data_IF_636909145308
#
_entry.id   IF_636909145308
#
_cell.length_a   1.000
_cell.length_b   1.000
_cell.length_c   1.000
_cell.angle_alpha   90.00
_cell.angle_beta   90.00
_cell.angle_gamma   90.00
#
_symmetry.space_group_name_H-M   'P 1'
#
loop_
_entity.id
_entity.type
_entity.pdbx_description
1 polymer ?
#
# COMPACT_ATOMS: atom_id res chain seq x y z
N UNK A 1 15.86 2.72 8.39
CA UNK A 1 15.49 3.72 7.84
C UNK A 1 14.88 4.68 8.88
N UNK A 2 15.34 5.72 9.33
CA UNK A 2 14.89 6.71 10.31
C UNK A 2 13.65 7.03 9.93
N UNK A 3 12.91 7.15 11.14
CA UNK A 3 11.18 7.07 11.27
C UNK A 3 11.30 8.71 10.22
N UNK A 4 11.97 9.66 10.01
CA UNK A 4 11.65 10.82 9.31
C UNK A 4 11.59 10.46 7.77
N UNK A 5 12.59 9.31 7.32
CA UNK A 5 12.90 9.01 5.95
C UNK A 5 11.26 7.65 5.67
N UNK A 6 10.55 7.42 6.73
CA UNK A 6 9.70 6.43 6.30
C UNK A 6 8.38 7.29 6.35
N UNK A 7 8.23 8.69 6.98
CA UNK A 7 7.11 9.32 7.18
C UNK A 7 7.29 9.75 5.71
N UNK A 8 8.20 10.54 5.16
CA UNK A 8 8.81 10.74 3.78
C UNK A 8 7.84 9.79 3.05
N UNK A 9 8.43 8.94 3.09
CA UNK A 9 8.24 7.72 1.91
C UNK A 9 6.61 7.07 1.68
N UNK A 10 6.07 7.36 3.17
CA UNK A 10 4.72 6.89 3.04
C UNK A 10 3.82 7.84 2.70
N UNK A 11 4.19 9.07 2.50
CA UNK A 11 3.37 10.27 2.12
C UNK A 11 3.43 10.48 0.77
N UNK A 12 4.96 9.58 0.09
CA UNK A 12 5.28 9.86 -0.85
C UNK A 12 4.26 8.58 -1.78
N UNK A 13 4.19 7.50 -1.56
CA UNK A 13 3.18 6.29 -1.86
C UNK A 13 1.87 7.01 -1.40
N UNK A 14 1.15 7.48 -0.93
CA UNK A 14 -0.05 8.70 -0.66
C UNK A 14 -0.33 9.18 -1.53
N UNK A 15 0.80 10.34 -2.01
CA UNK A 15 0.78 11.14 -2.78
C UNK A 15 0.26 10.65 -4.55
N UNK A 16 0.94 9.74 -4.50
CA UNK A 16 0.98 8.66 -5.52
C UNK A 16 0.17 8.05 -5.89
N UNK A 17 -0.74 7.52 -4.94
CA UNK A 17 -2.48 6.67 -5.10
C UNK A 17 -2.94 8.01 -5.20
N UNK A 18 -2.89 9.35 -4.54
CA UNK A 18 -3.75 10.46 -5.14
C UNK A 18 -3.85 10.85 -6.36
N UNK A 19 -2.53 10.77 -6.54
CA UNK A 19 -2.70 11.56 -8.18
C UNK A 19 -3.30 10.24 -9.26
N UNK A 20 -3.37 9.26 -8.87
CA UNK A 20 -3.90 8.26 -9.41
C UNK A 20 -5.76 8.14 -9.15
N UNK A 21 -6.23 9.18 -8.58
CA UNK A 21 -7.51 9.47 -7.68
C UNK A 21 -8.23 8.18 -7.25
N UNK A 22 -6.99 7.43 -6.96
CA UNK A 22 -7.64 6.35 -5.79
C UNK A 22 -8.43 6.63 -4.56
N UNK A 23 -8.61 7.69 -3.96
CA UNK A 23 -9.41 8.15 -2.80
C UNK A 23 -10.97 8.51 -3.27
N UNK A 24 -11.18 8.31 -5.08
CA UNK A 24 -12.52 8.29 -5.42
C UNK A 24 -13.19 7.10 -5.29
N UNK A 25 -12.22 6.06 -5.05
CA UNK A 25 -12.90 4.20 -5.25
C UNK A 25 -12.66 3.57 -4.14
N UNK A 26 -11.61 3.86 -2.70
CA UNK A 26 -10.92 3.65 -1.85
C UNK A 26 -11.50 4.11 -0.73
N UNK A 27 -12.44 3.68 0.45
CA UNK A 27 -12.45 4.00 1.61
C UNK A 27 -10.77 4.31 2.76
N UNK A 28 -11.13 5.42 2.86
CA UNK A 28 -9.58 6.02 3.87
C UNK A 28 -8.92 4.46 4.74
N UNK A 29 -9.53 3.44 5.35
CA UNK A 29 -9.29 2.34 6.07
C UNK A 29 -8.40 1.30 4.51
N UNK A 30 -8.82 1.35 3.39
CA UNK A 30 -8.39 0.73 2.32
C UNK A 30 -7.03 1.44 1.97
N UNK A 31 -7.25 2.77 2.19
CA UNK A 31 -5.85 3.50 1.29
C UNK A 31 -4.85 4.01 2.61
N UNK A 32 -5.18 3.80 3.71
CA UNK A 32 -4.20 3.18 4.74
C UNK A 32 -3.32 2.31 4.48
N UNK A 33 -4.18 0.90 4.21
CA UNK A 33 -3.63 -0.53 4.07
C UNK A 33 -2.70 -0.73 2.81
N UNK A 34 -2.98 0.19 2.02
CA UNK A 34 -2.39 0.35 0.82
C UNK A 34 -0.90 1.08 0.60
N UNK A 35 -0.99 1.96 2.04
CA UNK A 35 0.26 2.99 2.00
C UNK A 35 1.46 1.91 2.56
N UNK A 36 0.90 1.33 3.43
CA UNK A 36 1.40 0.59 4.34
C UNK A 36 1.94 -1.08 3.45
N UNK A 37 1.18 -1.31 2.87
CA UNK A 37 1.49 -2.34 2.16
C UNK A 37 3.03 -2.37 1.53
N UNK A 38 2.59 -1.21 0.68
CA UNK A 38 3.32 -0.82 -0.72
C UNK A 38 4.89 -0.05 0.21
N UNK A 39 4.78 0.49 1.32
CA UNK A 39 6.25 0.52 2.28
C UNK A 39 6.96 -0.44 2.50
N UNK A 40 5.98 -1.45 3.36
CA UNK A 40 6.86 -2.93 3.25
C UNK A 40 7.12 -3.29 2.66
N UNK A 41 6.49 -3.65 1.15
CA UNK A 41 6.95 -4.11 0.13
C UNK A 41 8.54 -3.87 -0.44
N UNK A 42 8.10 -2.10 -0.91
CA UNK A 42 9.17 -1.06 -1.57
C UNK A 42 10.47 -1.44 -0.16
N UNK A 43 10.66 -1.14 0.87
CA UNK A 43 11.03 -1.07 2.18
C UNK A 43 12.37 -3.24 1.39
N UNK A 44 11.27 -3.72 1.98
CA UNK A 44 11.66 -5.42 1.80
C UNK A 44 12.55 -5.74 0.38
N UNK A 45 12.42 -5.16 -0.81
CA UNK A 45 12.51 -5.36 -2.45
C UNK A 45 11.81 -5.99 -3.02
N UNK A 46 10.49 -6.47 -2.68
CA UNK A 46 9.52 -6.96 -3.45
C UNK A 46 9.76 -8.75 -3.11
N UNK A 47 10.04 -8.87 -2.25
CA UNK A 47 10.19 -10.18 -1.68
C UNK A 47 10.17 -10.28 0.23
N UNK A 48 10.38 -11.82 0.42
CA UNK A 48 9.83 -12.32 1.87
C UNK A 48 8.46 -12.22 1.39
N UNK A 49 8.06 -12.60 3.01
CA UNK A 49 6.72 -13.46 3.76
C UNK A 49 5.79 -11.90 4.06
N UNK A 50 4.51 -11.96 4.12
CA UNK A 50 3.62 -11.30 5.07
C UNK A 50 3.72 -10.89 6.43
N UNK A 51 4.77 -11.48 7.16
CA UNK A 51 5.44 -11.38 8.08
C UNK A 51 6.47 -10.10 8.09
N UNK A 52 7.48 -10.37 7.20
CA UNK A 52 9.01 -10.03 6.74
C UNK A 52 7.77 -8.17 6.08
N UNK A 53 7.16 -8.42 5.28
CA UNK A 53 6.59 -6.71 4.57
C UNK A 53 5.43 -5.98 5.63
N UNK A 54 4.64 -6.82 7.17
CA UNK A 54 4.35 -6.05 7.91
C UNK A 54 5.01 -5.26 9.20
N UNK A 55 6.64 -6.24 9.10
CA UNK A 55 7.50 -5.46 10.14
C UNK A 55 7.78 -4.39 9.20
N UNK A 56 8.35 -4.74 7.86
CA UNK A 56 9.31 -3.37 7.41
C UNK A 56 8.00 -2.20 7.30
N UNK A 57 6.65 -2.42 7.45
CA UNK A 57 6.19 -1.57 7.26
C UNK A 57 5.55 -0.60 8.40
N UNK A 58 6.30 -1.09 9.25
CA UNK A 58 5.84 -0.43 10.90
C UNK A 58 4.32 -0.02 10.88
N UNK A 59 3.69 -0.60 10.49
CA UNK A 59 1.83 -0.64 10.43
C UNK A 59 1.60 -0.87 11.84
N UNK A 60 1.21 0.52 12.42
CA UNK A 60 0.67 0.06 13.77
C UNK A 60 -0.38 -1.25 14.38
N UNK A 61 -1.08 -1.99 13.24
CA UNK A 61 -2.08 -2.58 13.36
C UNK A 61 -1.45 -3.92 13.15
N UNK A 62 -1.93 -4.87 13.87
CA UNK A 62 -1.56 -6.11 13.76
C UNK A 62 -1.50 -6.87 11.88
N UNK A 63 -0.38 -7.84 11.87
CA UNK A 63 -0.14 -8.51 10.32
C UNK A 63 -1.66 -9.12 10.44
N UNK A 64 -2.57 -9.48 10.99
CA UNK A 64 -3.45 -10.32 10.91
C UNK A 64 -4.84 -9.31 10.22
N UNK A 65 -4.58 -7.91 10.53
CA UNK A 65 -4.99 -6.98 9.52
C UNK A 65 -4.81 -7.44 8.34
N UNK A 66 -3.69 -6.71 7.89
CA UNK A 66 -3.30 -6.72 6.87
C UNK A 66 -3.52 -7.80 5.85
N UNK A 67 -3.24 -9.05 6.69
CA UNK A 67 -3.30 -10.40 6.40
C UNK A 67 -5.53 -10.56 5.24
N UNK A 68 -6.06 -10.09 6.41
CA UNK A 68 -7.39 -9.62 6.24
C UNK A 68 -7.57 -9.01 4.85
N UNK A 69 -6.91 -7.67 4.80
CA UNK A 69 -7.13 -7.11 4.14
C UNK A 69 -6.85 -7.30 2.12
N UNK A 70 -5.38 -8.29 1.85
CA UNK A 70 -5.09 -9.13 0.98
C UNK A 70 -5.77 -10.07 0.60
N UNK A 71 -6.19 -10.64 1.59
CA UNK A 71 -7.55 -11.95 0.95
C UNK A 71 -8.70 -11.66 1.11
N UNK A 72 -9.23 -10.57 1.67
CA UNK A 72 -10.98 -10.48 1.76
C UNK A 72 -11.27 -9.24 1.14
N UNK A 73 -10.00 -8.35 1.01
CA UNK A 73 -10.03 -7.00 0.28
C UNK A 73 -10.97 -6.95 -0.87
N UNK A 74 -12.18 -6.40 -0.99
CA UNK A 74 -13.10 -6.39 -2.64
C UNK A 74 -12.55 -5.19 -3.38
N UNK A 75 -11.57 -5.62 -4.46
CA UNK A 75 -10.73 -4.93 -5.15
C UNK A 75 -11.59 -4.72 -6.38
N UNK A 76 -11.76 -3.46 -6.97
CA UNK A 76 -11.73 -3.39 -8.18
C UNK A 76 -10.69 -4.03 -9.36
N UNK A 77 -10.56 -4.84 -9.55
CA UNK A 77 -8.88 -5.15 -10.17
C UNK A 77 -9.23 -5.05 -11.33
N UNK A 78 -9.87 -4.83 -12.41
CA UNK A 78 -10.08 -4.66 -13.88
C UNK A 78 -9.98 -2.58 -13.53
N UNK A 79 -10.22 -2.40 -12.07
CA UNK A 79 -10.06 -0.56 -12.86
C UNK A 79 -8.86 -0.56 -11.52
N UNK A 80 -8.16 -0.96 -11.53
CA UNK A 80 -6.88 -0.82 -10.65
C UNK A 80 -5.62 -1.26 -12.07
N UNK A 81 -5.95 -2.46 -12.84
CA UNK A 81 -5.07 -2.56 -14.05
C UNK A 81 -5.36 -1.33 -14.67
N UNK A 82 -6.75 -0.60 -15.25
CA UNK A 82 -7.19 0.26 -16.14
C UNK A 82 -5.85 1.25 -15.87
N UNK A 83 -5.64 1.94 -14.75
CA UNK A 83 -5.30 2.92 -14.30
C UNK A 83 -3.96 2.44 -14.77
N UNK A 84 -3.28 1.22 -13.95
CA UNK A 84 -1.56 1.29 -14.24
C UNK A 84 -1.25 1.54 -16.18
N UNK A 85 -2.28 0.66 -17.29
CA UNK A 85 -2.53 1.20 -18.23
C UNK A 85 -2.33 2.32 -18.82
N UNK A 86 -3.04 2.91 -18.27
CA UNK A 86 -3.23 4.45 -18.50
C UNK A 86 -2.17 5.31 -18.00
N UNK A 87 -1.16 5.05 -17.20
CA UNK A 87 0.37 5.04 -16.51
C UNK A 87 1.41 5.01 -17.13
N UNK A 88 1.32 3.58 -17.66
CA UNK A 88 2.62 3.46 -18.57
C UNK A 88 2.43 3.78 -19.90
N UNK A 89 3.24 4.95 -20.01
CA UNK A 89 4.00 5.54 -21.62
C UNK A 89 4.79 4.21 -22.09
#
# INVERSE_FOLDING_TARGET
MPLTYRVAHQQEINNILRTWRFPLYFSKPVMNHMVHFLDGVMTRGFSGTLTDIHRESCHSQDRRTLSHFLTHGKWNEQHLMRIIQQQSW
#
